data_IF_455502954245
#
_entry.id   IF_455502954245
#
_cell.length_a   1.000
_cell.length_b   1.000
_cell.length_c   1.000
_cell.angle_alpha   90.00
_cell.angle_beta   90.00
_cell.angle_gamma   90.00
#
_symmetry.space_group_name_H-M   'P 1'
#
loop_
_entity.id
_entity.type
_entity.pdbx_description
1 polymer ?
#
# COMPACT_ATOMS: atom_id res chain seq x y z
N UNK A 1 -4.06 12.72 -22.59
CA UNK A 1 -3.10 12.61 -21.37
C UNK A 1 -1.96 13.55 -21.05
N UNK A 2 -1.63 14.22 -20.38
CA UNK A 2 -0.33 15.21 -20.23
C UNK A 2 0.60 14.39 -20.42
N UNK A 3 1.35 15.08 -21.33
CA UNK A 3 2.48 14.56 -22.37
C UNK A 3 3.82 16.11 -22.03
N UNK A 4 4.79 15.34 -20.62
CA UNK A 4 5.99 16.72 -21.15
C UNK A 4 7.13 15.89 -20.89
N UNK A 5 8.54 16.34 -21.41
CA UNK A 5 9.89 15.62 -21.20
C UNK A 5 10.14 15.10 -19.87
N UNK A 6 9.47 15.85 -19.06
CA UNK A 6 10.06 15.82 -17.70
C UNK A 6 9.35 15.60 -16.59
N UNK A 7 8.11 15.26 -17.30
CA UNK A 7 7.29 14.15 -16.76
C UNK A 7 7.53 12.29 -16.79
N UNK A 8 8.19 12.02 -15.70
CA UNK A 8 9.25 10.32 -15.67
C UNK A 8 7.45 9.51 -15.75
N UNK A 9 6.94 9.78 -14.46
CA UNK A 9 5.46 8.83 -14.51
C UNK A 9 4.35 9.87 -14.31
N UNK A 10 3.69 9.96 -14.38
CA UNK A 10 2.36 10.33 -14.87
C UNK A 10 0.99 9.51 -14.88
N UNK A 11 -0.03 9.81 -15.03
CA UNK A 11 -1.23 8.79 -14.81
C UNK A 11 -1.39 7.52 -16.02
N UNK A 12 -0.75 6.87 -16.76
CA UNK A 12 -0.88 6.75 -17.61
C UNK A 12 -1.08 4.93 -17.72
N UNK A 13 -0.17 4.69 -15.81
CA UNK A 13 -0.08 3.45 -15.65
C UNK A 13 -0.77 3.41 -14.51
N UNK A 14 -1.53 4.32 -13.82
CA UNK A 14 -2.03 4.08 -12.45
C UNK A 14 -0.97 3.98 -11.49
N UNK A 15 0.32 4.64 -11.26
CA UNK A 15 1.27 4.34 -10.25
C UNK A 15 1.28 5.23 -9.01
N UNK A 16 1.54 4.83 -8.04
CA UNK A 16 1.36 4.96 -6.95
C UNK A 16 1.74 6.65 -6.72
N UNK A 17 2.50 7.80 -7.30
CA UNK A 17 2.76 8.81 -7.50
C UNK A 17 3.16 9.29 -8.93
N UNK A 18 3.22 10.24 -9.25
CA UNK A 18 3.96 11.26 -10.16
C UNK A 18 5.26 11.71 -9.76
N UNK A 19 5.87 11.37 -10.92
CA UNK A 19 7.34 11.91 -10.87
C UNK A 19 7.82 12.65 -11.94
N UNK A 20 8.59 13.87 -11.42
CA UNK A 20 8.94 14.98 -12.45
C UNK A 20 10.61 15.29 -12.39
N UNK A 21 11.13 15.40 -13.46
CA UNK A 21 12.57 15.60 -13.09
C UNK A 21 12.76 17.14 -13.36
N UNK A 22 13.26 17.44 -12.15
CA UNK A 22 14.01 19.07 -11.78
C UNK A 22 15.14 18.92 -12.78
N UNK A 23 15.73 18.56 -12.65
CA UNK A 23 17.70 18.17 -13.30
C UNK A 23 17.96 17.32 -13.50
N UNK A 24 19.16 17.10 -14.19
CA UNK A 24 20.04 15.50 -14.61
C UNK A 24 20.08 14.68 -13.28
N UNK A 25 19.95 15.47 -11.46
CA UNK A 25 20.61 14.99 -10.94
C UNK A 25 19.07 14.23 -9.68
N UNK A 26 18.04 15.04 -9.83
CA UNK A 26 17.24 15.09 -9.08
C UNK A 26 15.55 15.34 -9.86
N UNK A 27 14.94 14.16 -9.08
CA UNK A 27 13.37 14.37 -9.45
C UNK A 27 12.76 14.09 -8.25
N UNK A 28 11.50 15.25 -8.14
CA UNK A 28 10.34 14.65 -7.54
C UNK A 28 9.34 14.39 -7.49
N UNK A 29 8.84 12.99 -6.19
CA UNK A 29 7.74 12.29 -6.28
C UNK A 29 6.40 13.45 -5.52
N UNK A 30 5.43 13.31 -5.95
CA UNK A 30 4.41 14.35 -5.32
C UNK A 30 2.85 13.11 -5.94
N UNK A 31 2.66 13.14 -4.17
CA UNK A 31 1.77 12.39 -3.87
C UNK A 31 0.57 13.31 -3.01
N UNK A 32 -0.99 12.92 -2.77
CA UNK A 32 -1.69 13.30 -2.22
C UNK A 32 -2.62 12.25 -1.80
N UNK A 33 -2.86 11.56 -0.27
CA UNK A 33 -3.78 10.39 -0.02
C UNK A 33 -4.15 11.32 1.59
N UNK A 34 -5.61 10.58 1.74
CA UNK A 34 -6.16 11.10 2.56
C UNK A 34 -7.72 10.22 2.76
N UNK A 35 -7.95 9.46 4.25
CA UNK A 35 -9.01 9.16 4.29
C UNK A 35 -10.21 9.52 6.09
N UNK A 36 -10.57 8.46 5.86
CA UNK A 36 -11.58 8.69 7.41
C UNK A 36 -11.33 7.99 8.00
N UNK A 37 -11.37 8.08 9.30
CA UNK A 37 -10.98 6.92 10.32
C UNK A 37 -11.23 5.54 10.63
N UNK A 38 -10.34 5.04 10.67
CA UNK A 38 -10.39 3.23 10.78
C UNK A 38 -9.85 2.50 12.66
N UNK A 39 -9.89 3.98 13.30
CA UNK A 39 -10.02 3.39 13.95
C UNK A 39 -10.44 4.36 15.37
N UNK A 40 -10.64 4.47 16.24
CA UNK A 40 -11.27 4.77 17.58
C UNK A 40 -10.26 6.11 18.25
N UNK A 41 -9.29 5.94 18.22
CA UNK A 41 -8.05 6.49 18.99
C UNK A 41 -7.26 7.17 17.35
N UNK A 42 -7.62 8.57 18.18
CA UNK A 42 -7.07 10.02 17.45
C UNK A 42 -5.90 9.86 17.02
N UNK A 43 -5.16 9.48 17.51
CA UNK A 43 -3.40 9.40 17.87
C UNK A 43 -3.25 8.24 16.64
N UNK A 44 -3.60 7.20 16.67
CA UNK A 44 -3.04 5.83 16.34
C UNK A 44 -4.18 6.18 14.48
N UNK A 45 -5.17 6.54 14.06
CA UNK A 45 -5.99 7.17 13.20
C UNK A 45 -4.41 8.34 12.72
N UNK A 46 -4.54 9.15 13.06
CA UNK A 46 -3.12 10.40 12.51
C UNK A 46 -1.93 9.67 11.91
N UNK A 47 -1.33 8.79 13.26
CA UNK A 47 -0.03 7.63 13.03
C UNK A 47 -0.23 6.68 11.81
N UNK A 48 -1.28 6.09 11.70
CA UNK A 48 -1.34 5.15 10.10
C UNK A 48 -1.77 6.10 8.87
N UNK A 49 -2.47 7.49 8.86
CA UNK A 49 -3.29 8.41 7.67
C UNK A 49 -1.61 8.75 7.29
N UNK A 50 -0.48 9.13 8.13
CA UNK A 50 0.77 9.56 7.84
C UNK A 50 1.59 8.36 7.16
N UNK A 51 1.10 7.06 7.92
CA UNK A 51 2.37 6.03 6.78
C UNK A 51 1.86 5.25 5.72
N UNK A 52 0.60 5.50 5.52
CA UNK A 52 -0.48 5.21 4.03
C UNK A 52 0.10 6.78 3.52
N UNK A 53 -0.42 7.74 3.60
CA UNK A 53 0.15 8.94 2.86
C UNK A 53 2.11 9.03 2.56
N UNK A 54 2.80 8.30 3.06
CA UNK A 54 4.08 8.46 2.46
C UNK A 54 4.17 7.00 1.85
N UNK A 55 4.11 5.85 1.68
CA UNK A 55 4.25 4.81 1.43
C UNK A 55 3.94 5.06 -0.29
N UNK A 56 3.09 5.45 -0.99
CA UNK A 56 3.55 6.11 -2.27
C UNK A 56 4.81 6.65 -2.67
N UNK A 57 5.76 7.57 -1.82
CA UNK A 57 6.88 7.95 -1.82
C UNK A 57 8.05 6.78 -2.20
N UNK A 58 7.71 5.88 -1.04
CA UNK A 58 8.70 4.24 -0.86
C UNK A 58 8.04 3.70 -1.68
N UNK A 59 7.15 3.69 -2.28
CA UNK A 59 6.25 2.53 -3.30
C UNK A 59 7.63 2.92 -4.41
N UNK A 60 7.41 4.29 -4.80
CA UNK A 60 8.39 4.49 -5.98
C UNK A 60 9.87 4.50 -6.11
N UNK A 61 10.28 4.52 -4.79
CA UNK A 61 11.48 4.17 -4.57
C UNK A 61 12.29 5.29 -4.23
N UNK A 62 11.52 6.13 -3.82
CA UNK A 62 12.31 7.77 -3.48
C UNK A 62 12.79 8.05 -1.65
N UNK A 63 13.16 9.16 -1.29
CA UNK A 63 12.87 9.54 -0.25
C UNK A 63 11.83 10.70 0.08
N UNK A 64 10.96 10.79 1.54
CA UNK A 64 10.28 11.63 1.45
C UNK A 64 11.04 13.04 2.06
N UNK A 65 10.97 14.13 1.52
CA UNK A 65 11.17 15.49 1.96
C UNK A 65 10.34 16.09 2.91
N UNK A 66 9.05 16.74 2.02
CA UNK A 66 8.63 17.42 2.86
C UNK A 66 7.11 16.93 2.95
N UNK A 67 5.80 17.63 3.97
CA UNK A 67 4.47 17.00 3.54
C UNK A 67 4.04 18.47 3.47
N UNK A 68 2.89 18.21 3.34
CA UNK A 68 1.17 19.06 4.00
C UNK A 68 0.17 18.65 4.45
N UNK A 69 -0.41 18.76 6.05
CA UNK A 69 -1.40 18.10 6.43
C UNK A 69 -2.88 18.79 5.22
N UNK A 70 -3.61 17.33 5.08
CA UNK A 70 -4.68 17.63 4.11
C UNK A 70 -5.95 17.02 5.57
N UNK A 71 -6.86 17.86 5.65
CA UNK A 71 -7.24 17.78 7.12
C UNK A 71 -9.20 18.48 6.45
N UNK A 72 -9.96 17.26 6.85
CA UNK A 72 -11.68 17.75 7.14
C UNK A 72 -11.82 17.10 8.43
N UNK A 73 -12.63 18.18 9.10
CA UNK A 73 -12.77 18.00 10.31
C UNK A 73 -14.37 19.10 11.01
N UNK A 74 -15.01 18.01 11.55
CA UNK A 74 -16.44 18.81 11.88
C UNK A 74 -16.33 19.33 12.82
N UNK A 75 -17.11 20.93 12.47
CA UNK A 75 -16.60 21.72 13.82
C UNK A 75 -17.60 21.63 14.93
N UNK A 76 -18.48 20.38 15.27
CA UNK A 76 -18.86 19.81 16.54
C UNK A 76 -17.94 18.98 16.85
N UNK A 77 -17.29 18.14 16.94
CA UNK A 77 -16.40 17.56 17.51
C UNK A 77 -14.98 18.43 18.00
N UNK A 78 -14.25 17.60 19.60
CA UNK A 78 -13.87 18.20 20.21
C UNK A 78 -11.67 18.60 19.37
N UNK A 79 -11.69 19.64 19.58
CA UNK A 79 -10.26 20.54 18.87
C UNK A 79 -9.50 19.84 19.11
N UNK A 80 -9.32 19.32 20.47
CA UNK A 80 -8.26 18.00 21.23
C UNK A 80 -8.10 16.60 20.01
N UNK A 81 -8.78 16.82 19.94
CA UNK A 81 -9.18 14.77 19.06
C UNK A 81 -8.42 15.56 17.72
N UNK A 82 -8.68 16.86 17.08
CA UNK A 82 -7.99 17.09 15.92
C UNK A 82 -6.53 17.24 16.38
N UNK A 83 -5.99 17.89 17.37
CA UNK A 83 -4.49 17.71 17.91
C UNK A 83 -4.06 16.43 18.45
N UNK A 84 -4.93 15.42 18.37
CA UNK A 84 -4.29 13.87 18.45
C UNK A 84 -4.03 13.71 17.31
N UNK A 85 -4.74 13.67 16.24
CA UNK A 85 -4.53 13.31 14.70
C UNK A 85 -3.35 13.49 14.54
N UNK A 86 -3.50 15.07 14.19
CA UNK A 86 -2.28 15.94 14.22
C UNK A 86 -0.83 15.60 14.47
N UNK A 87 -1.02 15.01 16.04
CA UNK A 87 0.21 14.69 17.03
C UNK A 87 0.85 12.99 16.23
N UNK A 88 -0.25 12.79 16.09
CA UNK A 88 0.21 10.76 15.40
C UNK A 88 0.69 11.01 14.21
N UNK A 89 0.39 12.32 13.38
CA UNK A 89 0.54 12.14 11.72
C UNK A 89 2.02 12.50 11.64
N UNK A 90 2.35 13.90 12.42
CA UNK A 90 3.82 14.34 13.18
C UNK A 90 4.73 13.27 13.54
N UNK A 91 4.46 12.77 14.28
CA UNK A 91 4.99 11.79 15.06
C UNK A 91 5.75 10.95 13.61
N UNK A 92 4.92 10.33 13.36
CA UNK A 92 5.03 9.45 11.63
C UNK A 92 6.08 10.10 10.81
N UNK A 93 5.68 11.24 10.65
CA UNK A 93 6.19 11.61 9.38
C UNK A 93 7.77 11.84 9.86
N UNK A 94 8.08 11.93 11.09
CA UNK A 94 9.20 12.28 12.05
C UNK A 94 9.82 10.98 11.70
N UNK A 95 9.72 10.38 12.26
CA UNK A 95 9.80 8.78 12.16
C UNK A 95 10.36 8.49 10.46
N UNK A 96 9.59 9.31 9.43
CA UNK A 96 10.21 8.99 8.00
C UNK A 96 11.26 9.70 8.18
N UNK A 97 11.73 10.97 8.62
CA UNK A 97 12.38 12.05 8.45
C UNK A 97 11.49 12.26 7.10
N UNK A 98 10.67 13.19 7.20
CA UNK A 98 9.44 14.09 6.47
C UNK A 98 9.38 14.99 7.28
N UNK A 99 9.54 16.51 6.71
CA UNK A 99 8.78 17.66 7.80
C UNK A 99 7.64 18.04 7.36
N UNK A 100 6.37 17.99 8.27
CA UNK A 100 5.40 18.66 7.83
C UNK A 100 5.76 20.36 8.13
N UNK A 101 5.16 20.80 6.75
CA UNK A 101 5.41 22.22 6.87
C UNK A 101 4.94 23.28 6.58
N UNK A 102 3.29 23.00 6.83
CA UNK A 102 1.96 23.05 6.77
C UNK A 102 0.91 22.28 6.48
N UNK A 103 -0.09 22.89 6.11
CA UNK A 103 -1.09 22.34 5.86
C UNK A 103 -2.77 22.99 5.47
N UNK A 104 -3.94 22.50 5.25
CA UNK A 104 -5.39 23.13 5.12
C UNK A 104 -6.39 22.22 6.29
N UNK A 105 -6.96 23.09 6.35
CA UNK A 105 -8.07 22.42 7.48
C UNK A 105 -9.34 22.80 6.96
N UNK A 106 -10.29 22.31 6.45
CA UNK A 106 -11.68 22.28 5.92
C UNK A 106 -13.24 21.73 7.00
N UNK A 107 -13.68 22.57 7.27
CA UNK A 107 -15.34 21.86 7.97
C UNK A 107 -15.74 21.11 6.65
N UNK A 108 -15.75 19.91 7.47
CA UNK A 108 -16.45 18.76 6.98
C UNK A 108 -17.77 17.79 7.82
N UNK A 109 -18.53 16.99 7.08
CA UNK A 109 -19.34 15.92 8.08
C UNK A 109 -18.94 14.91 8.41
N UNK A 110 -17.74 14.80 8.13
CA UNK A 110 -16.64 13.55 8.80
C UNK A 110 -15.27 13.92 8.61
N UNK A 111 -14.79 13.48 10.14
CA UNK A 111 -12.80 13.15 10.07
C UNK A 111 -12.23 12.66 8.87
N UNK A 112 -11.59 13.31 8.03
CA UNK A 112 -10.54 13.36 7.11
C UNK A 112 -9.41 13.17 7.28
N UNK A 113 -8.27 12.67 7.40
CA UNK A 113 -6.69 12.98 7.57
C UNK A 113 -6.02 12.55 6.61
N UNK A 114 -4.55 13.26 6.08
CA UNK A 114 -3.57 12.36 5.19
C UNK A 114 -2.88 13.40 5.28
N UNK A 115 -1.43 13.21 4.09
CA UNK A 115 -0.51 14.02 4.19
C UNK A 115 -0.73 14.78 1.77
N UNK A 116 -0.47 15.15 1.79
CA UNK A 116 0.41 16.03 0.27
C UNK A 116 1.35 15.39 0.30
N UNK A 117 2.33 14.85 -0.26
CA UNK A 117 3.99 14.51 0.40
C UNK A 117 4.97 14.80 -1.12
N UNK A 118 5.92 15.21 -0.77
CA UNK A 118 6.83 15.61 -1.72
C UNK A 118 8.32 14.84 -1.27
N UNK A 119 8.72 13.98 -2.12
CA UNK A 119 9.78 12.97 -2.06
C UNK A 119 10.61 13.51 -3.53
N UNK A 120 11.79 12.59 -3.36
CA UNK A 120 13.14 12.93 -3.84
C UNK A 120 13.46 11.40 -4.46
N UNK A 121 13.89 11.27 -5.37
CA UNK A 121 14.52 10.59 -6.34
C UNK A 121 15.48 11.05 -7.39
N UNK A 122 16.82 10.25 -7.56
CA UNK A 122 17.44 10.75 -9.00
C UNK A 122 16.73 9.99 -10.15
N UNK A 123 16.66 10.65 -11.41
CA UNK A 123 16.02 10.53 -12.68
C UNK A 123 16.87 8.82 -13.10
N UNK A 124 15.57 8.19 -13.69
CA UNK A 124 16.48 7.01 -13.99
C UNK A 124 16.38 5.40 -12.88
N UNK A 125 16.09 6.28 -11.42
CA UNK A 125 15.92 5.50 -10.60
C UNK A 125 15.04 5.05 -9.78
N UNK A 126 13.69 6.06 -10.18
CA UNK A 126 12.25 5.63 -9.77
C UNK A 126 11.98 4.27 -9.90
N UNK A 127 10.95 3.49 -9.31
CA UNK A 127 10.40 2.05 -9.71
C UNK A 127 8.90 2.50 -9.72
N UNK A 128 8.26 2.03 -10.80
CA UNK A 128 6.96 2.50 -10.76
C UNK A 128 6.76 0.69 -10.97
N UNK A 129 5.20 0.76 -10.52
CA UNK A 129 4.20 -0.39 -11.02
C UNK A 129 4.68 -1.27 -13.34
N UNK A 130 4.82 -0.75 -13.62
CA UNK A 130 4.88 -0.78 -15.08
C UNK A 130 6.48 -1.67 -15.35
N UNK A 131 7.14 -2.40 -14.67
CA UNK A 131 8.50 -2.76 -15.35
C UNK A 131 8.62 -4.65 -15.19
N UNK A 132 7.73 -4.99 -14.44
CA UNK A 132 7.17 -6.33 -14.03
C UNK A 132 7.82 -7.21 -15.03
N UNK A 133 9.08 -7.90 -15.24
CA UNK A 133 8.89 -8.97 -16.01
C UNK A 133 8.92 -10.37 -16.00
N UNK A 134 8.34 -11.25 -17.13
CA UNK A 134 8.37 -12.91 -16.61
C UNK A 134 9.96 -13.54 -16.28
N UNK A 135 9.27 -14.13 -15.37
CA UNK A 135 10.44 -14.90 -14.14
C UNK A 135 10.15 -13.73 -13.06
N UNK A 136 10.10 -12.95 -12.98
CA UNK A 136 10.39 -12.15 -11.15
C UNK A 136 8.98 -12.77 -10.51
N UNK A 137 9.91 -13.16 -9.18
CA UNK A 137 9.08 -12.90 -8.25
C UNK A 137 8.22 -11.87 -7.72
N UNK A 138 7.33 -12.41 -6.69
CA UNK A 138 6.33 -10.99 -6.36
C UNK A 138 6.94 -11.97 -4.44
N UNK A 139 7.13 -10.49 -4.36
CA UNK A 139 7.31 -10.16 -2.51
C UNK A 139 6.91 -9.26 -2.32
N UNK A 140 5.72 -9.80 -1.10
CA UNK A 140 4.70 -8.43 -0.02
C UNK A 140 5.64 -8.64 1.24
N UNK A 141 5.22 -7.16 1.85
CA UNK A 141 6.28 -7.10 2.61
C UNK A 141 5.38 -6.56 4.44
N UNK A 142 4.19 -6.80 3.69
CA UNK A 142 3.27 -6.60 4.83
C UNK A 142 2.13 -7.68 4.95
N UNK A 143 1.54 -8.12 5.71
CA UNK A 143 0.42 -9.12 6.10
C UNK A 143 -0.79 -8.45 5.66
N UNK A 144 -1.48 -9.29 4.91
CA UNK A 144 -2.86 -8.73 4.57
C UNK A 144 -4.35 -8.82 5.72
N UNK A 145 -5.45 -7.99 5.83
CA UNK A 145 -6.70 -8.23 6.08
C UNK A 145 -7.25 -7.23 6.77
N UNK A 146 -6.38 -6.01 7.13
CA UNK A 146 -6.58 -4.59 7.63
C UNK A 146 -7.71 -4.31 7.91
N UNK A 147 -8.63 -4.42 6.33
CA UNK A 147 -9.84 -3.79 6.26
C UNK A 147 -11.17 -4.88 6.88
N UNK A 148 -10.93 -6.11 6.71
CA UNK A 148 -11.89 -7.26 7.74
C UNK A 148 -11.40 -7.04 8.99
N UNK A 149 -10.09 -6.51 9.44
CA UNK A 149 -10.03 -6.43 11.02
C UNK A 149 -10.65 -4.49 11.60
N UNK A 150 -10.55 -3.98 10.67
CA UNK A 150 -11.46 -2.87 10.60
C UNK A 150 -12.68 -2.80 10.49
N UNK A 151 -13.42 -3.50 9.50
CA UNK A 151 -14.94 -3.49 9.54
C UNK A 151 -15.01 -4.10 10.73
N UNK A 152 -14.28 -5.65 11.29
CA UNK A 152 -14.93 -5.94 12.50
C UNK A 152 -14.97 -5.29 13.58
N UNK A 153 -13.87 -4.13 13.82
CA UNK A 153 -13.85 -3.33 15.08
C UNK A 153 -15.23 -2.39 14.92
N UNK A 154 -15.45 -1.78 13.90
CA UNK A 154 -17.02 -1.19 13.58
C UNK A 154 -18.14 -2.21 13.85
N UNK A 155 -17.99 -3.42 13.59
CA UNK A 155 -19.32 -4.10 14.35
C UNK A 155 -19.29 -4.81 15.56
N UNK A 156 -18.06 -4.03 16.45
CA UNK A 156 -17.61 -4.97 17.38
C UNK A 156 -17.46 -5.95 18.12
N UNK A 157 -16.88 -6.98 16.78
CA UNK A 157 -16.01 -8.44 16.94
C UNK A 157 -14.87 -8.26 16.78
N UNK A 158 -14.21 -7.75 16.54
CA UNK A 158 -12.66 -7.66 16.94
C UNK A 158 -12.46 -7.74 17.95
N UNK A 159 -11.14 -8.81 18.16
CA UNK A 159 -10.81 -8.56 19.48
C UNK A 159 -9.51 -7.50 19.92
N UNK A 160 -9.57 -6.92 20.82
CA UNK A 160 -8.45 -6.13 21.19
C UNK A 160 -6.90 -6.65 20.48
N UNK A 161 -6.29 -7.81 21.14
CA UNK A 161 -5.31 -7.83 20.11
C UNK A 161 -5.25 -7.95 18.89
N UNK A 162 -6.29 -8.03 18.19
CA UNK A 162 -6.37 -8.30 17.03
C UNK A 162 -6.06 -6.69 16.15
N UNK A 163 -6.94 -6.11 16.84
CA UNK A 163 -6.97 -4.51 16.47
C UNK A 163 -5.73 -3.59 16.70
N UNK A 164 -4.83 -4.08 18.04
CA UNK A 164 -3.67 -3.75 18.20
C UNK A 164 -2.84 -4.20 16.88
N UNK A 165 -2.38 -5.40 16.62
CA UNK A 165 -1.75 -6.02 15.82
C UNK A 165 -1.89 -5.21 14.24
N UNK A 166 -3.20 -5.32 14.01
CA UNK A 166 -3.83 -4.40 12.76
C UNK A 166 -3.02 -3.24 12.79
N UNK A 167 -3.18 -2.26 13.74
CA UNK A 167 -2.98 -0.66 13.96
C UNK A 167 -1.31 -0.86 13.65
N UNK A 168 -1.01 -1.51 14.37
CA UNK A 168 0.67 -1.24 14.53
C UNK A 168 1.42 -1.85 13.35
N UNK A 169 1.01 -2.55 12.44
CA UNK A 169 1.09 -3.35 10.94
C UNK A 169 0.88 -2.17 10.10
N UNK A 170 -0.69 -1.28 10.27
CA UNK A 170 -0.49 -0.13 9.32
C UNK A 170 0.41 1.11 9.45
N UNK A 171 0.35 1.52 10.54
CA UNK A 171 1.66 2.31 11.20
C UNK A 171 3.07 1.97 10.87
N UNK A 172 3.56 0.87 10.47
CA UNK A 172 4.57 0.41 9.67
C UNK A 172 5.02 1.23 9.08
N UNK A 173 6.26 1.76 8.96
CA UNK A 173 6.92 2.52 7.93
C UNK A 173 6.97 1.73 6.29
N UNK A 174 6.76 1.59 5.07
CA UNK A 174 7.17 1.27 4.21
C UNK A 174 8.93 1.29 3.98
N UNK A 175 9.32 2.24 4.34
CA UNK A 175 10.89 2.84 4.91
C UNK A 175 11.62 1.37 4.33
N UNK A 176 12.18 0.59 5.35
CA UNK A 176 12.76 -0.31 5.27
C UNK A 176 12.94 -1.27 3.94
N UNK A 177 11.64 -1.44 3.34
CA UNK A 177 11.37 -2.39 2.20
C UNK A 177 11.93 -1.67 0.97
N UNK A 178 11.57 0.04 0.99
CA UNK A 178 11.87 0.42 -0.04
C UNK A 178 13.67 0.62 -0.68
N UNK A 179 14.14 1.21 1.15
CA UNK A 179 15.76 1.14 1.09
C UNK A 179 16.35 -0.39 0.68
N UNK A 180 16.06 -1.59 0.89
CA UNK A 180 16.11 -2.70 0.50
C UNK A 180 16.05 -2.64 -0.96
N UNK A 181 14.50 -2.75 -1.59
CA UNK A 181 14.47 -2.99 -2.67
C UNK A 181 15.65 -2.13 -3.53
N UNK A 182 15.76 -0.76 -3.06
CA UNK A 182 16.49 0.17 -4.54
C UNK A 182 17.95 -0.37 -3.86
N UNK A 183 18.86 -1.01 -3.21
CA UNK A 183 19.79 -1.83 -2.58
C UNK A 183 20.25 -2.68 -3.87
N UNK A 184 19.32 -3.48 -4.36
CA UNK A 184 18.79 -5.14 -5.08
C UNK A 184 18.70 -4.44 -6.32
N UNK A 185 17.82 -3.58 -6.50
CA UNK A 185 17.32 -3.03 -7.66
C UNK A 185 16.63 -4.17 -8.55
N UNK A 186 15.47 -3.70 -8.17
CA UNK A 186 13.81 -4.46 -8.31
C UNK A 186 13.27 -3.89 -10.36
N UNK A 187 12.77 -4.67 -10.74
CA UNK A 187 12.31 -4.40 -11.90
C UNK A 187 10.55 -3.41 -11.65
N UNK A 188 9.36 -4.40 -10.45
CA UNK A 188 8.47 -3.00 -10.51
C UNK A 188 8.04 -2.89 -8.60
N UNK A 189 6.83 -2.00 -8.37
CA UNK A 189 7.00 -2.12 -6.98
C UNK A 189 5.87 -1.82 -7.10
N UNK A 190 4.64 -1.86 -6.28
CA UNK A 190 3.41 -0.97 -6.01
C UNK A 190 3.21 -1.69 -4.46
N UNK A 191 2.23 -0.32 -3.47
CA UNK A 191 2.30 -0.49 -2.38
C UNK A 191 0.24 -0.82 -1.96
N UNK A 192 -0.09 -1.79 -1.15
CA UNK A 192 -1.07 -2.43 -1.03
C UNK A 192 -2.11 -1.83 -0.18
N UNK A 193 -3.19 -1.05 -1.22
CA UNK A 193 -3.87 0.07 -0.19
C UNK A 193 -5.22 -0.37 -0.89
N UNK A 194 -6.27 0.65 -0.68
CA UNK A 194 -7.54 0.28 -1.43
C UNK A 194 -8.27 -0.19 -2.25
N UNK A 195 -7.63 -1.36 -3.09
CA UNK A 195 -7.50 -2.05 -4.43
C UNK A 195 -8.00 -3.31 -3.64
N UNK A 196 -7.04 -3.47 -2.44
CA UNK A 196 -6.31 -4.70 -2.20
C UNK A 196 -5.52 -5.35 -2.97
N UNK A 197 -5.27 -6.89 -2.73
CA UNK A 197 -3.41 -7.32 -3.31
C UNK A 197 -4.13 -7.97 -4.68
N UNK A 198 -5.16 -8.37 -4.89
CA UNK A 198 -5.38 -8.64 -6.41
C UNK A 198 -5.90 -6.85 -7.46
N UNK A 199 -6.48 -6.10 -6.93
CA UNK A 199 -6.06 -4.81 -7.64
C UNK A 199 -5.33 -4.05 -7.52
N UNK A 200 -4.40 -4.29 -7.08
CA UNK A 200 -3.02 -3.73 -7.19
C UNK A 200 -2.02 -4.38 -8.10
N UNK A 201 -2.07 -5.77 -7.76
CA UNK A 201 -1.44 -6.79 -8.71
C UNK A 201 -2.09 -6.67 -9.94
N UNK A 202 -3.13 -6.37 -10.58
CA UNK A 202 -3.35 -6.53 -11.47
C UNK A 202 -3.08 -5.00 -12.19
N UNK A 203 -2.97 -3.82 -11.70
CA UNK A 203 -2.37 -2.62 -12.16
C UNK A 203 -0.97 -2.88 -12.82
N UNK A 204 -0.28 -3.68 -11.86
CA UNK A 204 1.10 -3.97 -11.67
C UNK A 204 1.30 -4.81 -13.20
N UNK A 205 0.42 -5.93 -13.49
CA UNK A 205 1.16 -6.99 -14.67
C UNK A 205 -0.02 -6.39 -15.99
N UNK A 206 -1.23 -5.49 -16.02
CA UNK A 206 -1.49 -4.27 -16.61
C UNK A 206 -0.37 -3.66 -17.60
N UNK A 207 -0.12 -3.15 -16.98
CA UNK A 207 1.24 -1.87 -16.90
C UNK A 207 2.52 -2.55 -17.27
N UNK A 208 2.53 -3.65 -16.90
CA UNK A 208 4.16 -4.87 -17.31
C UNK A 208 3.56 -5.07 -18.46
N UNK A 209 2.76 -5.60 -18.97
CA UNK A 209 2.16 -5.90 -20.49
C UNK A 209 2.47 -7.48 -19.65
N UNK A 210 2.07 -7.91 -18.80
CA UNK A 210 2.46 -9.72 -18.31
C UNK A 210 1.51 -10.03 -17.66
N UNK A 211 1.76 -11.33 -17.34
CA UNK A 211 0.56 -11.96 -16.41
C UNK A 211 1.08 -12.27 -15.05
N UNK A 212 0.52 -12.85 -14.12
CA UNK A 212 0.98 -13.24 -13.05
C UNK A 212 0.27 -14.90 -12.55
N UNK A 213 1.07 -15.18 -11.55
CA UNK A 213 0.60 -16.48 -10.84
C UNK A 213 0.48 -16.34 -9.26
N UNK A 214 -0.10 -16.60 -8.42
CA UNK A 214 -0.81 -16.80 -7.06
C UNK A 214 -1.15 -17.26 -6.46
N UNK A 215 -0.02 -17.50 -4.73
CA UNK A 215 -0.96 -18.93 -4.39
C UNK A 215 -1.25 -18.02 -2.81
N UNK A 216 -2.88 -18.28 -2.37
CA UNK A 216 -3.13 -17.75 -1.58
C UNK A 216 -2.61 -18.79 -0.36
N UNK A 217 -2.26 -19.70 -0.18
CA UNK A 217 -1.80 -20.32 0.86
C UNK A 217 -0.29 -19.48 1.54
N UNK A 218 0.17 -19.05 0.48
CA UNK A 218 1.74 -18.20 0.63
C UNK A 218 1.48 -16.67 1.17
N UNK A 219 0.08 -16.27 1.24
CA UNK A 219 -0.17 -15.13 1.56
C UNK A 219 0.17 -14.84 2.72
N UNK A 220 0.88 -13.93 3.17
CA UNK A 220 0.51 -13.38 4.71
C UNK A 220 -0.52 -12.79 5.22
N UNK A 221 -1.28 -13.25 6.35
CA UNK A 221 -2.63 -13.06 6.96
C UNK A 221 -2.39 -12.36 8.38
N UNK A 222 -3.25 -11.70 8.63
CA UNK A 222 -3.16 -11.01 10.04
C UNK A 222 -4.20 -11.59 11.00
N UNK A 223 -3.15 -11.98 12.44
CA UNK A 223 -4.00 -12.91 13.50
C UNK A 223 -5.50 -12.72 13.45
N UNK A 224 -6.41 -13.65 13.50
CA UNK A 224 -8.03 -13.36 13.48
C UNK A 224 -8.59 -13.08 12.69
N UNK A 225 -8.19 -13.10 11.46
CA UNK A 225 -8.55 -12.54 9.95
C UNK A 225 -9.68 -13.84 9.26
N UNK A 226 -9.64 -15.08 9.69
CA UNK A 226 -10.06 -16.12 9.13
C UNK A 226 -11.42 -15.99 10.20
N UNK A 227 -11.55 -15.88 11.37
CA UNK A 227 -12.59 -16.12 12.64
C UNK A 227 -13.23 -14.95 12.03
N UNK A 228 -12.28 -13.59 11.69
CA UNK A 228 -13.40 -12.14 11.04
C UNK A 228 -14.56 -12.33 10.36
N UNK A 229 -13.80 -13.21 8.61
CA UNK A 229 -14.30 -13.26 7.74
C UNK A 229 -15.69 -14.06 7.62
N UNK A 230 -14.80 -15.52 8.66
CA UNK A 230 -16.39 -15.92 8.49
C UNK A 230 -17.44 -15.67 9.76
N UNK A 231 -17.07 -14.50 10.53
CA UNK A 231 -18.72 -13.83 11.19
C UNK A 231 -18.58 -12.67 9.77
N UNK A 232 -18.62 -12.59 8.85
CA UNK A 232 -18.87 -11.79 8.12
C UNK A 232 -18.55 -10.14 8.02
N UNK A 233 -17.03 -10.17 8.67
CA UNK A 233 -16.42 -8.77 8.60
C UNK A 233 -15.72 -8.47 7.02
N UNK A 234 -17.01 -8.30 6.46
CA UNK A 234 -16.40 -7.98 5.26
C UNK A 234 -16.16 -6.33 4.79
N UNK A 235 -15.41 -5.65 4.25
CA UNK A 235 -15.80 -4.24 3.69
C UNK A 235 -16.28 -4.08 2.26
N UNK A 236 -17.65 -2.97 2.31
CA UNK A 236 -17.59 -2.42 0.81
C UNK A 236 -17.30 -2.56 -0.08
N UNK A 237 -15.93 -1.70 0.21
CA UNK A 237 -14.66 -2.20 -0.80
C UNK A 237 -14.37 -2.95 -1.40
N UNK A 238 -14.19 -4.58 -0.76
CA UNK A 238 -13.99 -5.88 -1.19
C UNK A 238 -14.37 -6.54 -2.13
N UNK A 239 -16.05 -6.41 -1.90
CA UNK A 239 -16.65 -6.54 -2.94
C UNK A 239 -16.73 -6.01 -4.54
N UNK A 240 -16.47 -4.69 -4.19
CA UNK A 240 -16.33 -3.77 -5.93
C UNK A 240 -15.06 -4.46 -6.08
N UNK A 241 -13.98 -4.11 -5.40
CA UNK A 241 -12.43 -5.16 -5.69
C UNK A 241 -12.63 -5.98 -5.94
N UNK A 242 -13.67 -7.42 -6.00
CA UNK A 242 -13.61 -8.70 -6.87
C UNK A 242 -14.54 -8.37 -7.71
N UNK A 243 -15.43 -7.23 -7.98
CA UNK A 243 -15.83 -7.27 -9.38
C UNK A 243 -15.40 -6.58 -10.19
N UNK A 244 -14.33 -5.45 -9.83
CA UNK A 244 -13.14 -5.21 -10.34
C UNK A 244 -11.68 -5.85 -11.14
N UNK A 245 -11.57 -7.13 -10.56
CA UNK A 245 -11.04 -7.84 -10.98
C UNK A 245 -11.42 -9.67 -11.55
N UNK A 246 -12.68 -9.11 -11.84
CA UNK A 246 -13.28 -10.75 -12.20
C UNK A 246 -13.02 -10.84 -13.80
N UNK A 247 -12.88 -9.90 -14.83
CA UNK A 247 -12.46 -10.07 -16.27
C UNK A 247 -11.09 -10.98 -15.86
N UNK A 248 -10.14 -9.88 -15.36
CA UNK A 248 -8.44 -10.60 -15.42
C UNK A 248 -8.00 -11.60 -14.59
N UNK A 249 -9.00 -12.02 -13.44
CA UNK A 249 -8.84 -13.20 -12.76
C UNK A 249 -8.96 -15.04 -12.99
N UNK A 250 -8.18 -15.53 -13.26
CA UNK A 250 -8.69 -17.24 -13.26
C UNK A 250 -8.41 -17.75 -11.56
N UNK A 251 -9.90 -17.66 -10.90
CA UNK A 251 -9.63 -18.20 -9.91
C UNK A 251 -9.74 -20.02 -9.62
N UNK A 252 -8.82 -20.09 -8.97
CA UNK A 252 -8.95 -22.25 -8.79
C UNK A 252 -9.95 -22.70 -8.54
N UNK A 253 -10.44 -23.75 -9.07
CA UNK A 253 -12.06 -24.27 -8.75
C UNK A 253 -12.43 -24.76 -7.55
N UNK A 254 -11.29 -25.08 -6.27
CA UNK A 254 -11.30 -25.52 -5.35
C UNK A 254 -11.02 -24.56 -4.01
N UNK A 255 -10.48 -23.18 -4.80
CA UNK A 255 -10.81 -21.58 -3.68
C UNK A 255 -12.16 -21.51 -3.32
N UNK A 256 -12.24 -21.40 -1.58
CA UNK A 256 -13.08 -20.76 -1.03
C UNK A 256 -13.72 -19.20 -1.27
N UNK A 257 -14.88 -19.31 -0.95
CA UNK A 257 -15.37 -17.78 -1.04
C UNK A 257 -14.52 -16.37 -0.15
N UNK A 258 -14.37 -17.06 1.25
CA UNK A 258 -13.53 -15.98 1.87
C UNK A 258 -12.12 -16.05 1.51
N UNK A 259 -11.04 -17.13 1.15
CA UNK A 259 -10.00 -16.95 0.23
C UNK A 259 -10.35 -15.78 -0.70
N UNK A 260 -11.18 -15.97 -1.99
CA UNK A 260 -11.30 -14.66 -2.93
C UNK A 260 -11.58 -13.33 -2.33
N UNK A 261 -12.12 -13.28 -1.25
CA UNK A 261 -12.69 -11.87 -0.34
C UNK A 261 -11.11 -11.24 0.34
N UNK A 262 -10.72 -12.30 0.86
CA UNK A 262 -9.18 -12.22 1.36
C UNK A 262 -8.31 -11.44 0.43
N UNK A 263 -8.06 -11.93 -0.97
CA UNK A 263 -7.43 -11.89 -1.35
C UNK A 263 -8.07 -9.89 -2.49
N UNK A 264 -8.99 -9.91 -2.15
CA UNK A 264 -9.38 -8.63 -2.57
C UNK A 264 -10.06 -7.84 -1.79
N UNK A 265 -9.51 -8.12 -0.63
CA UNK A 265 -9.97 -7.16 0.89
C UNK A 265 -8.92 -5.96 0.97
N UNK A 266 -10.10 -4.84 0.98
CA UNK A 266 -9.56 -3.32 0.54
C UNK A 266 -8.29 -2.80 2.16
N UNK A 267 -6.98 -2.66 1.74
CA UNK A 267 -5.98 -2.64 2.41
C UNK A 267 -5.96 -0.90 3.29
N UNK A 268 -5.61 -1.01 4.43
CA UNK A 268 -4.76 0.44 4.88
C UNK A 268 -3.92 0.01 5.21
N UNK A 269 -2.42 1.14 4.51
CA UNK A 269 -0.92 1.22 4.63
C UNK A 269 -0.43 -0.13 5.04
N UNK A 270 -0.85 -0.78 3.68
CA UNK A 270 -0.48 -2.07 3.25
C UNK A 270 0.85 -2.31 3.11
N UNK A 271 1.53 -3.44 2.82
CA UNK A 271 3.26 -3.77 2.36
C UNK A 271 3.81 -3.10 0.87
N UNK A 272 4.31 -3.42 0.49
CA UNK A 272 4.86 -3.06 -0.91
C UNK A 272 4.69 -4.60 -1.21
N UNK A 273 4.57 -4.44 -2.38
CA UNK A 273 4.34 -5.63 -3.61
C UNK A 273 5.45 -5.52 -4.51
N UNK A 274 6.56 -6.22 -4.15
CA UNK A 274 7.62 -6.02 -5.02
C UNK A 274 7.81 -7.10 -6.15
N UNK A 275 8.17 -6.84 -7.18
CA UNK A 275 8.53 -8.11 -8.74
C UNK A 275 10.01 -7.53 -8.54
N UNK A 276 11.12 -8.47 -8.61
CA UNK A 276 11.87 -8.86 -8.65
C UNK A 276 12.56 -9.74 -9.47
N UNK A 277 13.80 -9.63 -10.04
CA UNK A 277 14.52 -11.01 -10.73
C UNK A 277 14.43 -11.76 -10.19
N UNK A 278 14.31 -13.29 -9.97
CA UNK A 278 14.51 -14.51 -9.79
C UNK A 278 15.94 -14.75 -9.19
N UNK A 279 16.92 -14.40 -9.59
CA UNK A 279 18.27 -14.39 -9.44
C UNK A 279 18.65 -13.34 -8.84
N UNK A 280 17.84 -12.69 -8.02
CA UNK A 280 18.23 -11.62 -6.95
C UNK A 280 17.39 -11.59 -5.96
N UNK A 281 16.42 -12.98 -5.48
CA UNK A 281 15.59 -13.15 -4.70
C UNK A 281 15.85 -13.32 -3.29
N UNK A 282 17.05 -14.31 -3.26
CA UNK A 282 17.89 -14.15 -1.78
C UNK A 282 18.51 -13.41 -1.77
N UNK A 283 19.33 -12.14 -2.89
CA UNK A 283 19.52 -10.87 -1.86
C UNK A 283 18.44 -10.31 -1.44
N UNK A 284 17.51 -10.13 -2.12
CA UNK A 284 16.37 -8.94 -1.42
C UNK A 284 15.41 -9.54 -0.18
N UNK A 285 15.40 -10.83 -0.20
CA UNK A 285 15.11 -11.73 1.37
C UNK A 285 15.75 -10.92 2.42
N UNK A 286 17.28 -11.20 2.36
CA UNK A 286 18.60 -10.74 2.96
C UNK A 286 18.62 -9.39 3.71
N UNK A 287 18.35 -8.32 2.89
CA UNK A 287 18.32 -6.84 2.36
C UNK A 287 16.98 -6.82 3.50
N UNK A 288 15.74 -6.55 2.83
CA UNK A 288 14.49 -6.24 4.09
C UNK A 288 14.78 -7.67 5.37
N UNK A 289 15.12 -8.35 5.65
CA UNK A 289 15.78 -8.92 7.40
C UNK A 289 16.50 -7.92 7.72
N UNK A 290 18.00 -7.24 7.35
CA UNK A 290 18.59 -6.38 7.41
C UNK A 290 18.34 -5.18 7.82
N UNK A 291 17.00 -4.84 7.09
CA UNK A 291 16.12 -3.69 7.33
C UNK A 291 15.35 -3.71 8.36
N UNK A 292 14.92 -4.84 8.88
CA UNK A 292 13.72 -4.80 10.02
C UNK A 292 12.88 -4.91 9.22
N UNK A 293 12.30 -5.69 7.99
CA UNK A 293 11.14 -6.38 7.30
C UNK A 293 10.85 -7.47 8.15
N UNK A 294 9.66 -7.13 8.56
CA UNK A 294 9.17 -8.62 9.29
C UNK A 294 8.57 -9.87 8.75
N UNK A 295 8.05 -9.55 7.67
CA UNK A 295 7.00 -10.16 6.24
C UNK A 295 7.77 -9.78 5.33
N UNK A 296 8.30 -10.73 4.85
CA UNK A 296 8.81 -11.07 3.33
C UNK A 296 8.56 -12.07 2.85
N UNK A 297 6.92 -11.94 2.26
CA UNK A 297 6.49 -13.64 1.92
C UNK A 297 6.09 -13.53 0.03
N UNK A 298 7.59 -14.95 -0.04
CA UNK A 298 6.90 -15.14 -1.73
C UNK A 298 5.47 -15.77 -2.30
N UNK A 299 4.78 -14.29 -3.03
CA UNK A 299 3.01 -14.80 -3.13
C UNK A 299 3.28 -15.23 -4.08
N UNK A 300 4.14 -15.32 -5.64
CA UNK A 300 3.85 -15.75 -6.77
C UNK A 300 4.91 -15.21 -7.62
N UNK A 301 4.62 -15.27 -8.66
CA UNK A 301 5.32 -15.12 -9.88
C UNK A 301 4.85 -14.00 -10.87
N UNK A 302 5.47 -13.45 -11.69
CA UNK A 302 5.62 -12.99 -12.79
C UNK A 302 5.44 -13.69 -14.67
N UNK A 303 4.59 -13.90 -15.68
CA UNK A 303 4.31 -14.92 -16.42
C UNK A 303 4.68 -14.11 -17.78
N UNK A 304 4.94 -15.19 -18.69
CA UNK A 304 4.47 -14.64 -20.01
C UNK A 304 3.70 -14.82 -20.50
N UNK A 305 2.45 -15.33 -19.73
CA UNK A 305 1.24 -15.27 -20.21
C UNK A 305 0.09 -14.51 -20.35
N UNK A 306 -0.95 -14.32 -20.87
CA UNK A 306 -1.96 -13.16 -21.02
C UNK A 306 -1.85 -12.11 -20.38
N UNK A 307 -1.43 -11.16 -21.26
CA UNK A 307 -1.20 -9.94 -20.19
C UNK A 307 -2.67 -8.91 -19.79
N UNK A 308 -2.49 -9.27 -18.96
CA UNK A 308 -3.26 -8.45 -17.55
C UNK A 308 -3.90 -9.51 -16.68
N UNK A 309 -3.44 -11.35 -17.24
CA UNK A 309 -4.32 -12.29 -16.79
C UNK A 309 -3.52 -12.37 -14.90
N UNK A 310 -4.00 -13.02 -14.22
CA UNK A 310 -3.80 -13.34 -12.69
C UNK A 310 -4.53 -14.75 -12.42
N UNK A 311 -3.49 -15.97 -12.50
CA UNK A 311 -4.15 -17.44 -11.86
C UNK A 311 -3.84 -16.93 -10.65
N UNK A 312 -4.84 -17.55 -9.73
CA UNK A 312 -5.00 -17.77 -8.14
C UNK A 312 -5.13 -18.91 -7.90
N UNK A 313 -4.43 -20.02 -7.26
CA UNK A 313 -4.70 -21.21 -6.80
C UNK A 313 -4.07 -21.03 -5.15
N UNK A 314 -4.61 -22.06 -4.59
CA UNK A 314 -4.81 -22.86 -3.27
C UNK A 314 -3.10 -22.27 -2.32
#
# INVERSE_FOLDING_TARGET
MVSHPDLLVGTEHGDDAAVYRIDDKTAIIVTVDFFTPITDDPYEFGSVAAANSLSDVYAMGGKPLVALNVVGFPANLAVEMLGDVLKGGYDKATEAGCLIVGGHTVDDAEPKYGLSVVGLVEPGKEVSNAGALPGDVLVLTKPIGTGIVTTGCKQGITPDPVLKTAVATMATLNKGASEAMMRVGVNACTDITGFGFMGHLKGLVRGSNAGAQVRVSAMPVLPGVWDLLENGAVPGGTFRNMSSVADSTDWGDSLTEEQRLLMCDAQTSGGLLISVPGAKLDQLISELEASGVETRAVVGEVTSGNPGRITVSP
#
